data_IF_949132858020
#
_entry.id   IF_949132858020
#
_cell.length_a   1.000
_cell.length_b   1.000
_cell.length_c   1.000
_cell.angle_alpha   90.00
_cell.angle_beta   90.00
_cell.angle_gamma   90.00
#
_symmetry.space_group_name_H-M   'P 1'
#
loop_
_entity.id
_entity.type
_entity.pdbx_description
1 polymer ?
#
# COMPACT_ATOMS: atom_id res chain seq x y z
N UNK A 1 3.61 -18.85 -5.00
CA UNK A 1 3.10 -19.98 -6.00
C UNK A 1 3.99 -20.40 -6.82
N UNK A 2 4.24 -21.62 -7.10
CA UNK A 2 5.59 -22.38 -7.45
C UNK A 2 4.89 -22.14 -9.67
N UNK A 3 5.66 -21.51 -10.23
CA UNK A 3 4.89 -21.88 -11.68
C UNK A 3 6.14 -22.50 -12.42
N UNK A 4 7.35 -22.51 -11.83
CA UNK A 4 8.90 -23.29 -12.38
C UNK A 4 8.88 -24.19 -11.72
N UNK A 5 9.54 -25.53 -11.51
CA UNK A 5 10.39 -27.10 -11.09
C UNK A 5 11.05 -27.36 -12.45
N UNK A 6 11.63 -28.04 -11.52
CA UNK A 6 13.13 -28.86 -12.45
C UNK A 6 12.68 -30.57 -11.96
N UNK A 7 11.86 -30.64 -10.82
CA UNK A 7 11.88 -32.10 -10.10
C UNK A 7 10.55 -32.52 -9.67
N UNK A 8 10.20 -33.76 -9.83
CA UNK A 8 8.87 -34.01 -9.10
C UNK A 8 8.67 -34.20 -7.88
N UNK A 9 9.01 -33.90 -6.91
CA UNK A 9 9.47 -33.24 -5.45
C UNK A 9 9.49 -34.85 -4.37
N UNK A 10 10.05 -34.40 -3.66
CA UNK A 10 10.41 -35.80 -2.94
C UNK A 10 9.30 -36.12 -1.98
N UNK A 11 8.33 -35.61 -2.07
CA UNK A 11 7.06 -35.89 -0.84
C UNK A 11 8.12 -36.81 0.45
N UNK A 12 7.58 -37.83 0.40
CA UNK A 12 8.00 -38.93 1.44
C UNK A 12 9.39 -39.64 1.02
N UNK A 13 9.65 -39.30 0.20
CA UNK A 13 11.36 -40.54 -0.83
C UNK A 13 12.43 -39.01 -1.30
N UNK A 14 13.14 -39.59 -1.74
CA UNK A 14 14.04 -38.56 -2.30
C UNK A 14 13.54 -37.99 -3.66
N UNK A 15 14.04 -36.71 -3.62
CA UNK A 15 13.33 -36.03 -4.99
C UNK A 15 13.88 -35.98 -6.39
N UNK A 16 13.49 -36.36 -7.34
CA UNK A 16 14.11 -37.03 -8.63
C UNK A 16 13.67 -35.93 -10.11
N UNK A 17 15.08 -35.22 -10.50
CA UNK A 17 14.77 -34.98 -11.97
C UNK A 17 13.56 -35.01 -12.56
N UNK A 18 13.02 -33.63 -13.31
CA UNK A 18 12.52 -34.06 -14.77
C UNK A 18 13.32 -34.32 -15.60
N UNK A 19 12.92 -34.66 -16.83
CA UNK A 19 14.09 -34.60 -18.05
C UNK A 19 14.05 -33.24 -18.76
N UNK A 20 13.04 -32.02 -18.53
CA UNK A 20 12.63 -30.93 -19.01
C UNK A 20 12.31 -30.23 -17.52
N UNK A 21 12.49 -28.54 -17.59
CA UNK A 21 11.82 -27.90 -16.71
C UNK A 21 10.13 -27.96 -16.75
N UNK A 22 9.39 -27.98 -16.32
CA UNK A 22 7.92 -28.00 -15.86
C UNK A 22 7.51 -26.58 -15.66
N UNK A 23 6.50 -26.06 -16.56
CA UNK A 23 5.31 -25.20 -16.04
C UNK A 23 4.12 -25.29 -16.02
N UNK A 24 3.45 -24.91 -14.43
CA UNK A 24 2.76 -25.42 -14.15
C UNK A 24 1.48 -24.06 -13.50
N UNK A 25 0.76 -23.95 -13.86
CA UNK A 25 -0.48 -22.71 -13.92
C UNK A 25 -1.97 -22.80 -13.24
N UNK A 26 -1.63 -24.14 -12.09
CA UNK A 26 -3.02 -24.91 -12.41
C UNK A 26 -3.52 -24.28 -11.04
N UNK A 27 -2.42 -23.86 -10.09
CA UNK A 27 -2.86 -22.69 -8.61
C UNK A 27 -2.70 -21.41 -9.08
N UNK A 28 -2.28 -20.88 -10.04
CA UNK A 28 -1.79 -19.31 -10.44
C UNK A 28 -2.88 -18.89 -10.92
N UNK A 29 -3.79 -19.62 -11.87
CA UNK A 29 -4.61 -19.45 -12.65
C UNK A 29 -6.24 -19.18 -11.97
N UNK A 30 -6.27 -19.92 -10.64
CA UNK A 30 -7.28 -20.49 -9.42
C UNK A 30 -7.45 -18.49 -9.07
N UNK A 31 -5.95 -18.14 -8.70
CA UNK A 31 -5.98 -16.81 -7.85
C UNK A 31 -6.30 -15.73 -8.84
N UNK A 32 -5.78 -15.92 -10.44
CA UNK A 32 -6.08 -14.83 -10.68
C UNK A 32 -7.86 -14.62 -11.53
N UNK A 33 -8.13 -16.45 -11.89
CA UNK A 33 -9.28 -16.32 -11.91
C UNK A 33 -10.81 -15.35 -10.89
N UNK A 34 -10.27 -15.57 -9.76
CA UNK A 34 -11.05 -15.44 -8.24
C UNK A 34 -10.80 -13.85 -8.51
N UNK A 35 -9.56 -13.00 -8.87
CA UNK A 35 -9.45 -11.80 -8.77
C UNK A 35 -10.20 -10.96 -9.74
N UNK A 36 -10.09 -11.40 -11.09
CA UNK A 36 -10.67 -11.30 -12.13
C UNK A 36 -12.47 -11.24 -12.20
N UNK A 37 -12.68 -12.41 -11.88
CA UNK A 37 -14.32 -12.32 -11.21
C UNK A 37 -14.50 -11.62 -10.42
N UNK A 38 -14.09 -11.21 -9.03
CA UNK A 38 -14.10 -10.10 -8.09
C UNK A 38 -14.72 -8.95 -8.72
N UNK A 39 -14.11 -8.23 -10.13
CA UNK A 39 -14.03 -7.38 -11.30
C UNK A 39 -12.44 -6.30 -10.31
N UNK A 40 -11.85 -6.70 -9.58
CA UNK A 40 -10.20 -6.28 -9.88
C UNK A 40 -9.53 -6.93 -11.06
N UNK A 41 -7.97 -6.57 -11.04
CA UNK A 41 -7.16 -6.82 -11.68
C UNK A 41 -5.60 -7.01 -11.26
N UNK A 42 -5.07 -7.95 -11.88
CA UNK A 42 -3.40 -7.94 -10.74
C UNK A 42 -2.78 -7.15 -11.18
N UNK A 43 -2.06 -6.03 -10.16
CA UNK A 43 -1.00 -5.69 -10.43
C UNK A 43 0.24 -6.88 -10.19
N UNK A 44 0.68 -6.99 -11.36
CA UNK A 44 1.33 -8.52 -11.20
C UNK A 44 3.22 -7.93 -10.73
N UNK A 45 3.21 -8.53 -9.36
CA UNK A 45 4.97 -8.02 -8.73
C UNK A 45 5.95 -9.78 -9.69
N UNK A 46 6.49 -9.12 -10.39
CA UNK A 46 7.69 -10.82 -10.72
C UNK A 46 8.51 -11.09 -10.11
N UNK A 47 8.01 -12.07 -9.51
CA UNK A 47 9.30 -12.58 -7.85
C UNK A 47 8.44 -13.61 -7.00
N UNK A 48 8.85 -13.90 -5.98
CA UNK A 48 10.55 -14.06 -5.84
C UNK A 48 11.15 -15.17 -6.85
N UNK A 49 12.57 -15.79 -6.69
CA UNK A 49 13.24 -16.63 -7.40
C UNK A 49 12.58 -18.31 -7.10
N UNK A 50 12.63 -18.40 -8.61
CA UNK A 50 11.82 -20.25 -7.86
C UNK A 50 13.53 -20.77 -7.54
N UNK A 51 13.18 -21.66 -6.56
CA UNK A 51 14.77 -22.24 -5.90
C UNK A 51 15.45 -22.95 -6.86
N UNK A 52 14.74 -24.13 -7.79
CA UNK A 52 15.77 -24.54 -9.14
C UNK A 52 16.34 -23.09 -9.96
N UNK A 53 16.07 -21.70 -9.70
CA UNK A 53 16.79 -20.80 -10.53
C UNK A 53 17.42 -19.92 -9.65
N UNK A 54 17.35 -20.64 -8.53
CA UNK A 54 18.37 -19.75 -7.23
C UNK A 54 19.51 -19.71 -7.08
N UNK A 55 20.50 -18.59 -6.97
CA UNK A 55 22.14 -18.63 -7.17
C UNK A 55 22.31 -18.99 -5.17
N UNK A 56 21.67 -19.16 -4.51
CA UNK A 56 21.04 -19.27 -2.95
C UNK A 56 20.23 -19.34 -2.39
N UNK A 57 20.63 -20.49 -1.44
CA UNK A 57 19.41 -20.94 -0.99
C UNK A 57 18.70 -20.33 0.30
N UNK A 58 19.19 -19.06 0.99
CA UNK A 58 18.61 -18.58 1.86
C UNK A 58 17.31 -18.06 1.85
N UNK A 59 16.73 -17.74 2.60
CA UNK A 59 14.98 -17.89 2.16
C UNK A 59 14.82 -16.75 3.03
N UNK A 60 13.48 -15.47 2.77
CA UNK A 60 12.83 -14.43 3.63
C UNK A 60 11.50 -15.26 3.69
N UNK A 61 11.15 -14.42 5.15
CA UNK A 61 9.78 -15.06 5.75
C UNK A 61 9.12 -16.22 5.80
N UNK A 62 8.06 -15.97 6.60
CA UNK A 62 7.83 -17.44 6.89
C UNK A 62 7.60 -18.56 5.76
N UNK A 63 6.78 -18.13 4.77
CA UNK A 63 6.97 -18.87 3.92
C UNK A 63 8.07 -18.84 2.67
N UNK A 64 9.12 -18.85 3.16
CA UNK A 64 10.46 -19.28 2.74
C UNK A 64 10.98 -18.95 0.64
N UNK A 65 10.95 -17.11 0.61
CA UNK A 65 10.84 -16.77 -0.57
C UNK A 65 12.61 -17.03 -0.68
N UNK A 66 13.04 -17.67 -2.10
CA UNK A 66 14.46 -17.46 -2.46
C UNK A 66 14.56 -16.27 -2.82
N UNK A 67 15.52 -15.01 -2.36
CA UNK A 67 15.51 -14.09 -2.72
C UNK A 67 17.25 -13.21 -3.95
N UNK A 68 17.75 -14.38 -4.21
CA UNK A 68 18.74 -14.30 -5.26
C UNK A 68 18.80 -14.00 -6.88
N UNK A 69 19.81 -13.70 -6.71
CA UNK A 69 19.70 -13.38 -8.37
C UNK A 69 19.76 -14.71 -9.14
N UNK A 70 19.15 -14.76 -10.64
CA UNK A 70 19.33 -15.94 -10.91
C UNK A 70 20.24 -16.81 -11.41
N UNK A 71 20.25 -18.04 -11.58
CA UNK A 71 21.74 -18.76 -12.07
C UNK A 71 22.09 -18.67 -13.69
N UNK A 72 21.03 -18.50 -14.16
CA UNK A 72 20.70 -18.48 -15.35
C UNK A 72 19.90 -17.64 -15.92
N UNK A 73 20.27 -16.07 -16.58
CA UNK A 73 19.32 -15.25 -16.96
C UNK A 73 18.00 -15.70 -17.66
N UNK A 74 18.85 -16.48 -19.06
CA UNK A 74 17.66 -17.06 -20.17
C UNK A 74 16.61 -17.85 -19.31
N UNK A 75 17.21 -18.34 -18.58
CA UNK A 75 15.95 -19.33 -17.84
C UNK A 75 15.15 -18.61 -17.39
N UNK A 76 15.65 -17.59 -16.44
CA UNK A 76 14.71 -16.29 -16.06
C UNK A 76 13.20 -15.69 -17.09
N UNK A 77 14.17 -15.23 -18.19
CA UNK A 77 13.61 -15.14 -19.04
C UNK A 77 12.35 -15.55 -19.93
N UNK A 78 12.82 -16.84 -19.98
CA UNK A 78 12.05 -17.87 -20.34
C UNK A 78 10.75 -18.20 -19.88
N UNK A 79 10.91 -18.19 -18.01
CA UNK A 79 9.91 -18.45 -17.14
C UNK A 79 9.11 -17.19 -17.80
N UNK A 80 9.69 -15.75 -17.76
CA UNK A 80 8.26 -14.94 -17.42
C UNK A 80 7.44 -14.78 -18.98
N UNK A 81 8.56 -15.03 -20.21
CA UNK A 81 7.99 -15.07 -21.19
C UNK A 81 7.06 -16.48 -21.12
N UNK A 82 7.20 -17.44 -20.95
CA UNK A 82 5.58 -18.39 -20.85
C UNK A 82 5.38 -18.06 -20.31
N UNK A 83 5.15 -17.34 -19.10
CA UNK A 83 3.91 -16.73 -17.66
C UNK A 83 3.10 -16.01 -18.75
N UNK A 84 3.65 -15.09 -19.37
CA UNK A 84 3.12 -13.89 -19.47
C UNK A 84 2.38 -14.61 -21.00
N UNK A 85 2.60 -15.28 -21.97
CA UNK A 85 2.36 -15.59 -23.06
C UNK A 85 1.15 -16.44 -22.87
N UNK A 86 1.25 -17.82 -21.37
CA UNK A 86 -0.14 -18.21 -21.16
C UNK A 86 -0.85 -17.25 -20.53
N UNK A 87 -0.87 -16.10 -19.67
CA UNK A 87 -2.18 -15.49 -19.14
C UNK A 87 -2.06 -14.72 -20.69
N UNK A 88 -1.63 -14.22 -21.87
CA UNK A 88 -2.61 -13.69 -22.92
C UNK A 88 -3.43 -15.12 -23.69
N UNK A 89 -2.70 -16.26 -23.63
CA UNK A 89 -3.59 -17.52 -24.43
C UNK A 89 -4.84 -17.52 -23.19
N UNK A 90 -4.55 -17.65 -21.76
CA UNK A 90 -5.93 -17.77 -21.10
C UNK A 90 -6.82 -16.68 -21.25
N UNK A 91 -6.29 -15.38 -20.92
CA UNK A 91 -7.56 -14.27 -20.61
C UNK A 91 -7.64 -13.21 -21.70
N UNK A 92 -7.14 -13.29 -22.77
CA UNK A 92 -7.13 -12.69 -24.30
C UNK A 92 -5.93 -11.62 -23.77
N UNK A 93 -5.06 -10.39 -25.08
CA UNK A 93 -4.61 -9.88 -24.96
C UNK A 93 -4.66 -8.42 -24.64
N UNK A 94 -5.80 -8.40 -25.08
CA UNK A 94 -6.85 -7.01 -24.43
C UNK A 94 -7.31 -6.93 -22.79
N UNK A 95 -7.47 -7.87 -22.40
CA UNK A 95 -7.64 -7.98 -20.90
C UNK A 95 -5.74 -7.99 -20.23
N UNK A 96 -4.80 -8.47 -20.74
CA UNK A 96 -3.56 -8.69 -20.22
C UNK A 96 -2.62 -7.03 -20.20
N UNK A 97 -3.19 -6.47 -21.21
CA UNK A 97 -2.80 -4.89 -21.60
C UNK A 97 -2.90 -3.97 -20.53
N UNK A 98 -3.83 -4.53 -20.11
CA UNK A 98 -4.94 -3.67 -18.97
C UNK A 98 -3.82 -3.87 -17.30
N UNK A 99 -3.03 -4.98 -17.42
CA UNK A 99 -2.04 -4.84 -15.99
C UNK A 99 -1.10 -4.58 -16.20
N UNK A 100 0.19 -4.46 -14.76
CA UNK A 100 1.26 -3.68 -15.15
C UNK A 100 2.01 -4.97 -14.16
N UNK A 101 3.33 -4.90 -14.82
CA UNK A 101 4.37 -6.17 -14.75
C UNK A 101 5.40 -5.54 -13.83
N UNK A 102 5.31 -5.40 -12.92
CA UNK A 102 6.39 -4.41 -11.89
C UNK A 102 7.67 -5.64 -11.52
N UNK A 103 8.86 -5.73 -12.02
CA UNK A 103 10.32 -6.41 -11.90
C UNK A 103 10.82 -6.32 -10.10
N UNK A 104 10.69 -7.15 -9.34
CA UNK A 104 10.81 -7.27 -8.13
C UNK A 104 10.18 -6.73 -6.88
N UNK A 105 10.87 -6.73 -5.75
CA UNK A 105 10.47 -6.10 -4.46
C UNK A 105 11.82 -5.65 -3.60
N UNK A 106 11.69 -4.46 -3.66
CA UNK A 106 12.68 -3.81 -2.76
C UNK A 106 14.03 -4.41 -2.98
N UNK A 107 14.63 -3.92 -4.05
CA UNK A 107 15.97 -4.40 -4.14
C UNK A 107 16.63 -4.37 -3.56
N UNK A 108 17.00 -3.41 -3.19
CA UNK A 108 18.23 -2.25 -1.97
C UNK A 108 18.30 -2.96 -0.94
N UNK A 109 16.82 -3.76 -0.16
CA UNK A 109 17.07 -4.31 1.10
C UNK A 109 17.75 -5.48 0.80
N UNK A 110 19.37 -5.49 0.65
CA UNK A 110 20.19 -6.44 0.82
C UNK A 110 20.48 -6.68 2.59
N UNK A 111 20.88 -8.32 2.24
CA UNK A 111 20.64 -9.33 1.72
C UNK A 111 19.50 -10.29 2.03
N UNK A 112 17.97 -8.99 2.09
CA UNK A 112 16.94 -9.58 2.50
C UNK A 112 15.86 -10.03 1.27
N UNK A 113 15.61 -9.06 1.06
CA UNK A 113 14.74 -8.94 -0.52
C UNK A 113 15.20 -9.31 -1.61
N UNK A 114 16.87 -8.73 -1.53
CA UNK A 114 17.57 -9.21 -2.73
C UNK A 114 19.19 -9.33 -2.13
N UNK A 115 19.68 -10.77 -2.53
CA UNK A 115 21.44 -11.05 -2.24
C UNK A 115 22.33 -11.04 -3.61
N UNK A 116 21.96 -10.12 -4.08
CA UNK A 116 22.51 -9.48 -5.39
C UNK A 116 22.57 -8.10 -5.34
N UNK A 117 23.86 -7.48 -6.34
CA UNK A 117 23.73 -6.10 -6.44
C UNK A 117 22.68 -5.21 -6.80
N UNK A 118 22.88 -4.07 -6.83
CA UNK A 118 22.41 -2.99 -7.57
C UNK A 118 22.40 -3.28 -8.98
N UNK A 119 23.37 -3.50 -9.58
CA UNK A 119 23.73 -3.66 -11.28
C UNK A 119 23.08 -4.72 -11.55
N UNK A 120 23.07 -6.12 -10.67
CA UNK A 120 22.28 -7.31 -11.04
C UNK A 120 20.98 -7.48 -11.05
N UNK A 121 20.27 -6.41 -10.54
CA UNK A 121 18.86 -5.81 -10.37
C UNK A 121 18.65 -5.25 -11.32
N UNK A 122 19.22 -4.50 -11.75
CA UNK A 122 19.22 -3.54 -13.26
C UNK A 122 19.52 -4.58 -14.41
N UNK A 123 20.05 -5.31 -14.55
CA UNK A 123 20.23 -6.64 -14.96
C UNK A 123 19.17 -7.23 -15.69
N UNK A 124 18.44 -7.68 -14.18
CA UNK A 124 17.30 -8.59 -14.41
C UNK A 124 15.73 -7.88 -14.77
N UNK A 125 15.54 -6.58 -14.06
CA UNK A 125 15.05 -5.43 -14.86
C UNK A 125 15.40 -5.83 -16.48
N UNK A 126 16.46 -5.33 -16.60
CA UNK A 126 16.36 -5.05 -18.27
C UNK A 126 16.35 -6.18 -19.07
N UNK A 127 16.41 -7.86 -18.54
CA UNK A 127 15.94 -8.57 -19.56
C UNK A 127 15.04 -8.97 -19.39
N UNK A 128 14.30 -8.65 -18.47
CA UNK A 128 12.99 -8.97 -18.13
C UNK A 128 11.97 -8.04 -19.32
N UNK A 129 12.15 -6.76 -18.92
CA UNK A 129 11.46 -5.71 -19.58
C UNK A 129 11.47 -5.79 -20.95
N UNK A 130 12.40 -6.04 -21.55
CA UNK A 130 13.27 -6.25 -23.02
C UNK A 130 11.97 -7.58 -23.57
N UNK A 131 11.56 -8.98 -22.71
CA UNK A 131 11.44 -9.82 -22.84
C UNK A 131 9.61 -9.87 -22.84
N UNK A 132 8.92 -8.80 -21.98
CA UNK A 132 7.83 -8.63 -22.25
C UNK A 132 7.31 -7.63 -23.54
N UNK A 133 8.24 -6.91 -23.92
CA UNK A 133 8.33 -5.91 -25.16
C UNK A 133 8.08 -6.55 -26.44
N UNK A 134 9.15 -7.81 -26.10
CA UNK A 134 9.02 -9.04 -27.13
C UNK A 134 7.77 -9.57 -27.65
N UNK A 135 7.10 -9.93 -26.73
CA UNK A 135 5.39 -9.99 -26.33
C UNK A 135 4.78 -9.49 -27.22
N UNK A 136 4.61 -8.24 -26.56
CA UNK A 136 3.62 -7.17 -27.04
C UNK A 136 4.44 -5.97 -26.83
N UNK A 137 4.62 -5.06 -27.54
CA UNK A 137 5.12 -3.87 -27.12
C UNK A 137 3.72 -2.88 -26.30
N UNK A 138 2.96 -2.84 -26.11
CA UNK A 138 1.75 -2.12 -25.38
C UNK A 138 1.12 -2.82 -24.06
N UNK A 139 1.87 -4.01 -23.45
CA UNK A 139 2.07 -4.84 -22.14
C UNK A 139 2.92 -3.45 -21.00
N UNK A 140 2.44 -3.14 -20.20
CA UNK A 140 3.20 -2.32 -18.98
C UNK A 140 4.27 -2.80 -18.00
N UNK A 141 5.48 -2.36 -18.23
CA UNK A 141 6.46 -2.83 -17.32
C UNK A 141 7.05 -1.60 -16.39
N UNK A 142 7.61 -1.65 -15.37
CA UNK A 142 8.39 -1.00 -14.43
C UNK A 142 8.85 -1.20 -12.98
N UNK A 143 9.72 -0.43 -12.43
CA UNK A 143 10.60 -0.83 -11.25
C UNK A 143 11.19 0.60 -10.53
N UNK A 144 11.94 0.42 -9.98
CA UNK A 144 12.62 -0.45 -9.47
C UNK A 144 12.22 -1.16 -8.09
N UNK A 145 11.06 -0.78 -7.89
CA UNK A 145 10.14 -1.36 -6.98
C UNK A 145 11.32 -1.03 -5.38
N UNK A 146 11.82 -0.09 -5.50
CA UNK A 146 12.54 -0.12 -4.04
C UNK A 146 11.91 0.11 -2.41
N UNK A 147 12.40 -0.18 -1.42
CA UNK A 147 12.45 0.65 -0.34
C UNK A 147 11.74 1.97 -0.06
N UNK A 148 11.02 2.39 1.12
CA UNK A 148 11.09 3.88 1.51
C UNK A 148 12.31 5.02 1.00
N UNK A 149 12.23 5.99 0.89
CA UNK A 149 13.15 7.15 0.22
C UNK A 149 13.96 7.29 1.76
N UNK A 150 15.11 7.62 1.65
CA UNK A 150 16.59 7.70 2.78
C UNK A 150 16.86 8.76 2.87
N UNK A 151 17.46 9.65 3.94
CA UNK A 151 18.28 10.55 4.28
C UNK A 151 19.61 10.78 4.48
N UNK A 152 20.16 9.86 3.78
CA UNK A 152 21.63 9.19 3.76
C UNK A 152 21.87 8.40 2.59
N UNK A 153 22.96 8.34 2.37
CA UNK A 153 24.21 7.42 1.06
C UNK A 153 23.70 6.11 1.20
N UNK A 154 23.14 5.50 2.39
CA UNK A 154 23.25 4.06 2.55
C UNK A 154 22.83 2.80 1.14
N UNK A 155 22.37 3.62 0.80
CA UNK A 155 22.08 2.67 -0.89
C UNK A 155 22.88 3.24 -1.79
N UNK A 156 23.88 4.23 -1.96
CA UNK A 156 24.90 4.98 -2.76
C UNK A 156 25.21 3.80 -3.94
N UNK A 157 26.14 2.47 -3.29
CA UNK A 157 27.00 1.79 -3.73
C UNK A 157 25.85 0.85 -4.29
N UNK A 158 26.32 -0.51 -4.75
CA UNK A 158 26.05 -1.88 -4.82
C UNK A 158 25.01 -2.77 -3.97
N UNK A 159 25.39 -2.47 -2.75
CA UNK A 159 24.43 -2.43 -1.45
C UNK A 159 24.73 -1.91 -0.67
N UNK A 160 23.63 -2.38 0.62
CA UNK A 160 23.51 -1.02 1.95
C UNK A 160 24.82 -0.81 2.24
N UNK A 161 25.30 0.07 3.41
CA UNK A 161 26.26 0.62 3.74
C UNK A 161 25.70 1.12 5.25
N UNK A 162 25.23 -0.13 6.28
CA UNK A 162 24.60 0.25 7.32
C UNK A 162 25.53 1.68 8.13
N UNK A 163 27.09 2.24 7.80
CA UNK A 163 27.60 3.15 8.51
C UNK A 163 27.08 3.93 8.07
N UNK A 164 26.17 4.43 6.97
CA UNK A 164 26.21 5.64 6.65
C UNK A 164 24.80 6.03 7.62
N UNK A 165 23.78 5.01 8.06
CA UNK A 165 22.55 5.56 8.96
C UNK A 165 22.85 5.79 9.95
N UNK A 166 24.21 5.85 10.96
CA UNK A 166 24.31 6.80 11.94
C UNK A 166 23.63 7.58 12.36
N UNK A 167 24.59 8.89 11.41
CA UNK A 167 23.79 10.56 11.56
C UNK A 167 22.73 10.12 11.61
N UNK A 168 21.59 8.88 10.55
CA UNK A 168 20.19 9.47 10.67
C UNK A 168 19.78 9.11 11.86
N UNK A 169 20.06 7.68 12.41
CA UNK A 169 19.21 7.56 13.59
C UNK A 169 20.39 8.13 14.96
N UNK A 170 21.42 8.88 14.94
CA UNK A 170 21.49 10.22 16.16
C UNK A 170 20.62 11.58 15.70
N UNK A 171 20.16 12.02 14.67
CA UNK A 171 19.68 12.87 14.39
C UNK A 171 18.05 13.63 15.14
N UNK A 172 18.11 14.79 16.00
CA UNK A 172 17.09 15.01 17.07
C UNK A 172 16.16 15.84 16.12
N UNK A 173 16.17 15.83 14.42
CA UNK A 173 15.08 16.38 13.88
C UNK A 173 15.24 15.58 12.61
N UNK A 174 14.26 14.56 12.51
CA UNK A 174 14.47 13.91 11.01
C UNK A 174 13.66 14.03 9.81
N UNK A 175 12.88 15.21 9.84
CA UNK A 175 12.33 15.82 9.25
C UNK A 175 13.59 17.06 8.49
N UNK A 176 13.97 17.71 9.01
CA UNK A 176 15.18 18.68 8.06
C UNK A 176 15.88 17.72 7.64
N UNK A 177 16.03 16.56 7.05
CA UNK A 177 17.10 16.20 6.40
C UNK A 177 16.62 15.95 5.31
N UNK A 178 17.52 15.82 4.63
CA UNK A 178 17.40 15.61 3.11
C UNK A 178 17.19 14.01 2.12
N UNK A 179 15.90 13.74 2.46
CA UNK A 179 15.00 12.60 2.21
C UNK A 179 15.10 12.35 0.53
N UNK A 180 15.63 11.09 -0.21
CA UNK A 180 15.49 11.15 -1.41
C UNK A 180 15.27 9.53 -1.98
N UNK A 181 14.70 9.70 -2.95
CA UNK A 181 14.35 8.09 -3.87
C UNK A 181 15.55 7.03 -3.68
N UNK A 182 15.01 5.64 -3.24
CA UNK A 182 16.35 4.89 -3.29
C UNK A 182 16.95 4.08 -5.02
N UNK A 183 17.82 4.53 -5.39
CA UNK A 183 18.15 4.28 -7.00
C UNK A 183 17.57 4.76 -7.92
N UNK A 184 16.37 5.89 -7.86
CA UNK A 184 15.48 5.89 -9.08
C UNK A 184 16.23 6.75 -10.18
N UNK A 185 17.32 7.35 -9.70
CA UNK A 185 18.05 8.25 -10.81
C UNK A 185 18.95 7.49 -11.75
N UNK A 186 19.31 6.47 -10.59
CA UNK A 186 20.51 5.99 -11.36
C UNK A 186 20.03 4.70 -12.44
N UNK A 187 18.73 3.97 -11.62
CA UNK A 187 17.66 3.36 -12.68
C UNK A 187 17.21 3.72 -14.02
N UNK A 188 17.07 4.86 -14.12
CA UNK A 188 16.65 5.82 -15.01
C UNK A 188 18.04 6.21 -16.03
N UNK A 189 18.54 6.64 -15.46
CA UNK A 189 19.90 6.39 -16.58
C UNK A 189 20.50 5.32 -17.05
N UNK A 190 20.20 4.25 -16.23
CA UNK A 190 20.74 2.75 -16.35
C UNK A 190 19.92 2.50 -18.13
N UNK A 191 18.68 2.93 -17.76
CA UNK A 191 17.71 2.34 -18.91
C UNK A 191 17.45 3.66 -19.93
N UNK A 192 18.06 4.73 -19.24
CA UNK A 192 18.44 5.72 -20.90
C UNK A 192 19.32 5.33 -21.79
N UNK A 193 20.57 4.75 -21.04
CA UNK A 193 22.26 4.21 -21.64
C UNK A 193 21.91 3.53 -22.68
N UNK A 194 20.95 2.52 -21.80
CA UNK A 194 20.82 1.21 -22.87
C UNK A 194 19.50 0.96 -23.99
N UNK A 195 18.61 2.30 -23.99
CA UNK A 195 17.26 2.02 -24.57
C UNK A 195 16.45 1.12 -23.63
N UNK A 196 16.36 0.78 -22.50
CA UNK A 196 15.33 -0.14 -22.41
C UNK A 196 14.13 0.46 -21.69
N UNK A 197 12.87 0.04 -21.82
CA UNK A 197 11.59 1.20 -21.80
C UNK A 197 11.45 0.68 -20.96
N UNK A 198 10.41 2.12 -19.87
CA UNK A 198 10.19 2.11 -18.51
C UNK A 198 8.70 2.65 -18.79
N UNK A 199 7.30 2.02 -18.57
CA UNK A 199 6.23 2.39 -18.33
C UNK A 199 5.59 3.31 -17.54
N UNK A 200 6.29 2.99 -16.45
CA UNK A 200 5.62 3.56 -14.64
C UNK A 200 6.94 3.14 -13.48
N UNK A 201 7.19 3.85 -12.92
CA UNK A 201 8.45 3.83 -11.74
C UNK A 201 7.36 3.36 -10.77
N UNK A 202 7.91 2.29 -9.54
CA UNK A 202 7.39 1.99 -8.66
C UNK A 202 7.99 2.14 -7.06
N UNK A 203 7.97 2.27 -6.70
CA UNK A 203 8.68 2.67 -5.09
C UNK A 203 7.32 2.31 -3.83
N UNK A 204 8.17 2.13 -2.53
CA UNK A 204 7.41 1.97 -1.49
C UNK A 204 7.35 3.39 -1.20
N UNK A 205 6.66 3.36 -0.01
CA UNK A 205 6.78 4.90 0.81
C UNK A 205 5.95 4.46 2.42
N UNK A 206 6.42 4.75 3.50
CA UNK A 206 5.91 4.46 4.63
C UNK A 206 6.40 6.17 5.82
N UNK A 207 5.36 6.54 6.48
CA UNK A 207 5.52 7.69 7.02
C UNK A 207 7.09 7.39 8.38
N UNK A 208 6.90 6.13 9.01
CA UNK A 208 7.40 5.77 9.95
C UNK A 208 9.08 4.75 8.96
N UNK A 209 9.97 4.54 9.59
CA UNK A 209 11.37 3.85 9.69
C UNK A 209 11.94 3.43 10.66
N UNK A 210 13.28 2.63 9.84
CA UNK A 210 14.59 2.57 11.54
C UNK A 210 15.70 2.89 10.69
N UNK A 211 16.24 3.91 11.41
CA UNK A 211 17.84 3.79 11.24
C UNK A 211 19.05 3.28 11.82
N UNK A 212 19.90 1.95 11.73
CA UNK A 212 20.65 1.72 12.78
C UNK A 212 21.55 2.45 13.09
N UNK A 213 21.96 2.59 14.56
CA UNK A 213 23.12 3.22 15.42
C UNK A 213 23.91 2.28 14.61
N UNK A 214 24.99 2.96 15.65
CA UNK A 214 26.95 2.38 15.55
C UNK A 214 26.74 0.95 16.41
N UNK A 215 26.39 0.67 16.97
CA UNK A 215 26.02 -0.90 18.04
C UNK A 215 24.84 -1.31 16.68
N UNK A 216 24.43 -1.39 15.79
CA UNK A 216 23.64 -2.01 15.39
C UNK A 216 21.45 -2.09 15.55
N UNK A 217 21.79 -1.15 16.79
CA UNK A 217 20.35 -1.27 17.13
C UNK A 217 19.35 0.04 16.16
N UNK A 218 18.49 -0.84 15.75
CA UNK A 218 17.14 0.05 15.38
C UNK A 218 16.95 1.16 15.44
N UNK A 219 16.64 2.38 15.27
CA UNK A 219 16.03 3.29 15.98
C UNK A 219 15.30 3.83 14.84
N UNK A 220 13.66 3.53 15.81
CA UNK A 220 12.64 4.32 14.83
C UNK A 220 12.43 5.59 14.31
N UNK A 221 11.87 5.54 13.22
CA UNK A 221 11.80 7.12 12.93
C UNK A 221 10.59 7.34 12.35
N UNK A 222 9.70 8.65 12.32
CA UNK A 222 8.47 8.88 11.90
C UNK A 222 8.90 10.62 11.48
N UNK A 223 8.45 10.51 9.89
CA UNK A 223 8.62 11.65 9.29
C UNK A 223 6.82 12.36 9.66
N UNK A 224 6.81 13.65 9.30
CA UNK A 224 5.64 14.57 9.66
C UNK A 224 5.01 13.83 8.38
N UNK A 225 3.46 14.32 8.62
CA UNK A 225 2.18 13.70 8.17
C UNK A 225 2.37 14.24 6.92
N UNK A 226 3.21 14.79 6.18
CA UNK A 226 3.06 15.04 4.32
C UNK A 226 4.01 14.37 3.67
N UNK A 227 4.60 13.77 4.44
CA UNK A 227 6.37 13.33 3.77
C UNK A 227 5.82 12.32 2.44
N UNK A 228 4.48 11.95 2.58
CA UNK A 228 4.31 10.89 1.07
C UNK A 228 4.04 11.67 0.36
N UNK A 229 3.26 13.09 0.79
CA UNK A 229 2.90 13.77 -0.18
C UNK A 229 4.21 14.62 -1.13
N UNK A 230 5.20 14.90 -0.12
CA UNK A 230 6.40 15.39 -0.67
C UNK A 230 7.23 14.68 -1.57
N UNK A 231 7.40 13.17 -1.34
CA UNK A 231 8.45 12.38 -1.89
C UNK A 231 7.66 12.05 -3.10
N UNK A 232 6.15 11.74 -3.37
CA UNK A 232 5.70 12.05 -4.86
C UNK A 232 5.97 13.24 -5.55
N UNK A 233 5.70 14.45 -5.18
CA UNK A 233 6.08 15.27 -5.99
C UNK A 233 7.41 15.28 -6.71
N UNK A 234 8.39 15.10 -5.54
CA UNK A 234 9.15 15.07 -6.05
C UNK A 234 9.67 13.93 -6.95
N UNK A 235 9.66 12.44 -7.43
CA UNK A 235 9.03 11.65 -7.72
C UNK A 235 8.89 12.60 -9.25
N UNK A 236 7.79 12.79 -9.04
CA UNK A 236 6.83 13.43 -10.71
C UNK A 236 7.63 14.64 -11.31
N UNK A 237 8.55 15.47 -10.73
CA UNK A 237 9.89 16.00 -11.00
C UNK A 237 10.90 15.20 -11.26
N UNK A 238 11.13 14.11 -10.96
CA UNK A 238 12.13 13.86 -11.29
C UNK A 238 12.21 12.73 -12.80
N UNK A 239 10.96 12.63 -12.33
CA UNK A 239 10.05 12.19 -13.78
C UNK A 239 10.21 12.94 -15.27
N UNK A 240 9.29 14.25 -14.95
CA UNK A 240 9.26 14.88 -16.32
C UNK A 240 10.35 15.62 -16.59
N UNK A 241 11.93 15.86 -16.11
CA UNK A 241 13.26 16.10 -16.19
C UNK A 241 13.79 14.53 -16.68
N UNK A 242 13.32 13.53 -16.86
CA UNK A 242 13.92 12.35 -17.42
C UNK A 242 13.82 11.90 -18.38
N UNK A 243 14.31 11.07 -19.66
CA UNK A 243 14.10 10.56 -20.58
C UNK A 243 12.76 9.54 -20.13
N UNK A 244 11.85 9.60 -19.51
CA UNK A 244 10.22 9.07 -19.93
C UNK A 244 9.72 9.86 -18.84
N UNK A 245 8.94 10.80 -19.48
CA UNK A 245 8.20 12.21 -18.91
C UNK A 245 6.62 11.52 -18.72
N UNK A 246 6.21 10.69 -19.79
CA UNK A 246 4.89 10.04 -19.74
C UNK A 246 4.87 8.92 -18.57
N UNK A 247 5.81 8.44 -18.23
CA UNK A 247 6.02 7.32 -17.02
C UNK A 247 4.91 6.82 -15.51
N UNK A 248 4.01 6.74 -15.29
CA UNK A 248 3.11 6.54 -14.66
C UNK A 248 4.23 6.51 -13.12
N UNK A 249 3.42 6.65 -12.27
CA UNK A 249 3.65 6.53 -10.75
C UNK A 249 3.20 5.84 -9.89
N UNK A 250 3.60 4.58 -9.74
CA UNK A 250 2.84 3.66 -8.72
C UNK A 250 3.68 3.46 -7.07
N UNK A 251 3.10 3.56 -6.43
CA UNK A 251 3.36 3.36 -4.95
C UNK A 251 2.80 1.84 -4.60
N UNK A 252 3.21 1.34 -4.97
CA UNK A 252 3.26 -0.57 -4.84
C UNK A 252 2.61 -0.74 -3.53
N UNK A 253 3.64 -0.43 -2.35
CA UNK A 253 3.11 -0.46 -0.75
C UNK A 253 3.51 0.77 -0.08
N UNK A 254 1.81 1.29 0.63
CA UNK A 254 2.25 2.18 1.08
C UNK A 254 1.17 2.27 2.50
N UNK A 255 1.24 2.54 3.87
CA UNK A 255 0.81 2.71 5.16
C UNK A 255 1.28 3.17 6.06
N UNK A 256 0.74 3.29 7.05
CA UNK A 256 1.33 4.23 8.03
C UNK A 256 2.62 3.65 8.67
N UNK A 257 2.56 2.36 8.81
CA UNK A 257 4.40 1.47 9.26
C UNK A 257 4.50 0.24 8.27
N UNK A 258 5.84 -0.44 8.23
CA UNK A 258 6.20 -1.16 7.42
C UNK A 258 6.22 -2.23 8.35
N UNK A 259 5.71 -1.94 9.36
CA UNK A 259 5.67 -3.23 10.23
C UNK A 259 4.04 -4.13 10.62
N UNK A 260 3.74 -5.66 10.57
CA UNK A 260 2.85 -5.84 10.35
C UNK A 260 2.36 -6.23 11.78
N UNK A 261 3.05 -6.22 12.61
CA UNK A 261 2.36 -5.75 14.14
C UNK A 261 2.54 -4.25 14.57
N UNK A 262 2.74 -3.53 14.54
CA UNK A 262 1.75 -2.08 14.34
C UNK A 262 0.01 -1.95 14.92
N UNK A 263 0.57 -1.52 16.56
CA UNK A 263 -0.89 -1.62 16.91
C UNK A 263 -1.88 -0.28 16.18
N UNK A 264 -1.12 0.68 15.69
CA UNK A 264 -1.61 1.88 14.62
C UNK A 264 -2.65 1.17 13.81
N UNK A 265 -2.23 -0.01 13.18
CA UNK A 265 -3.08 -0.17 12.19
C UNK A 265 -4.48 -0.33 12.55
N UNK A 266 -5.13 -0.72 13.91
CA UNK A 266 -6.26 -1.31 14.18
C UNK A 266 -7.10 0.24 14.91
N UNK A 267 -6.59 1.06 14.25
CA UNK A 267 -7.27 2.39 15.14
C UNK A 267 -7.85 3.12 14.37
N UNK A 268 -8.76 4.19 14.69
CA UNK A 268 -9.45 5.41 14.09
C UNK A 268 -8.21 6.86 14.11
N UNK A 269 -7.36 6.48 14.50
CA UNK A 269 -6.29 7.22 14.63
C UNK A 269 -5.33 7.35 13.37
N UNK A 270 -5.09 5.85 12.60
CA UNK A 270 -4.71 5.67 11.61
C UNK A 270 -5.72 5.60 10.44
N UNK A 271 -7.08 5.31 10.75
CA UNK A 271 -8.27 6.06 9.54
C UNK A 271 -8.20 7.37 9.00
N UNK A 272 -8.22 8.07 10.28
CA UNK A 272 -8.37 9.66 10.07
C UNK A 272 -6.71 10.30 9.10
N UNK A 273 -5.35 9.63 9.87
CA UNK A 273 -4.17 9.84 8.70
C UNK A 273 -4.63 9.42 7.72
N UNK A 274 -4.45 8.07 6.86
CA UNK A 274 -4.75 7.58 6.02
C UNK A 274 -5.60 8.04 4.88
N UNK A 275 -6.77 8.64 5.56
CA UNK A 275 -7.79 9.84 4.71
C UNK A 275 -7.13 11.46 4.16
N UNK A 276 -6.64 12.21 5.27
CA UNK A 276 -5.76 12.84 5.23
C UNK A 276 -4.82 12.93 4.10
N UNK A 277 -3.75 11.81 4.06
CA UNK A 277 -2.69 11.48 3.15
C UNK A 277 -2.82 11.14 1.63
N UNK A 278 -4.07 9.64 1.57
CA UNK A 278 -4.33 9.85 0.03
C UNK A 278 -5.18 11.05 -0.31
N UNK A 279 -6.09 12.02 0.42
CA UNK A 279 -6.62 12.85 -0.26
C UNK A 279 -5.83 13.90 -0.95
N UNK A 280 -4.82 14.25 0.02
CA UNK A 280 -3.23 15.07 -0.49
C UNK A 280 -2.39 14.65 -1.53
N UNK A 281 -2.75 13.13 -1.79
CA UNK A 281 -1.90 12.48 -2.82
C UNK A 281 -2.41 12.74 -3.94
N UNK A 282 -4.09 12.58 -4.01
CA UNK A 282 -4.51 12.03 -4.93
C UNK A 282 -4.46 12.38 -6.41
N UNK A 283 -3.54 13.75 -6.43
CA UNK A 283 -3.10 13.88 -7.98
C UNK A 283 -1.69 13.51 -8.39
N UNK A 284 -1.19 12.88 -7.60
CA UNK A 284 0.61 12.82 -7.74
C UNK A 284 1.05 11.86 -7.88
N UNK A 285 -0.15 10.38 -8.17
CA UNK A 285 0.55 9.32 -8.62
C UNK A 285 -0.84 8.59 -9.03
N UNK A 286 -0.40 7.73 -9.79
CA UNK A 286 -1.44 6.73 -10.35
C UNK A 286 -2.13 6.04 -9.51
N UNK A 287 -1.69 5.23 -9.03
CA UNK A 287 -2.12 4.73 -7.57
C UNK A 287 -0.90 4.85 -6.32
N UNK A 288 -1.72 4.57 -5.38
CA UNK A 288 -0.91 4.34 -4.21
C UNK A 288 -2.21 3.00 -3.83
N UNK A 289 -1.27 1.90 -3.48
CA UNK A 289 -1.58 0.72 -2.98
C UNK A 289 -1.72 0.62 -1.25
N UNK A 290 -2.72 0.78 -0.83
CA UNK A 290 -2.66 0.46 0.89
C UNK A 290 -2.04 -0.82 1.00
N UNK A 291 -0.99 -1.40 1.99
CA UNK A 291 -0.57 -2.42 3.03
C UNK A 291 -1.40 -2.60 3.81
N UNK A 292 -2.44 -3.45 3.83
CA UNK A 292 -2.64 -4.08 2.88
C UNK A 292 -4.35 -4.26 3.16
N UNK A 293 -4.66 -5.11 2.06
CA UNK A 293 -6.79 -5.13 2.39
C UNK A 293 -6.47 -6.54 3.26
N UNK A 294 -5.86 -7.07 3.86
CA UNK A 294 -6.66 -8.13 5.33
C UNK A 294 -5.69 -8.41 5.93
N UNK A 295 -5.62 -8.76 7.19
CA UNK A 295 -4.64 -9.26 8.11
C UNK A 295 -4.30 -11.00 7.95
N UNK A 296 -5.21 -11.24 6.77
CA UNK A 296 -4.55 -13.12 6.44
C UNK A 296 -3.49 -12.86 5.27
N UNK A 297 -2.05 -12.41 6.55
CA UNK A 297 -0.88 -12.18 6.49
C UNK A 297 -0.11 -13.13 6.94
N UNK A 298 1.33 -13.84 6.27
CA UNK A 298 2.36 -14.64 6.88
C UNK A 298 3.61 -14.50 6.75
N UNK A 299 4.07 -12.92 6.41
CA UNK A 299 5.42 -12.40 6.75
C UNK A 299 6.05 -13.08 7.18
N UNK A 300 5.79 -12.40 8.69
CA UNK A 300 6.21 -13.13 9.94
C UNK A 300 5.05 -13.86 10.85
N UNK A 301 4.88 -14.85 9.60
CA UNK A 301 4.09 -15.98 10.37
C UNK A 301 2.52 -15.14 10.59
N UNK A 302 1.51 -15.78 10.64
CA UNK A 302 0.41 -15.66 11.40
C UNK A 302 0.17 -14.65 12.64
N UNK A 303 -0.51 -13.75 12.58
CA UNK A 303 -0.86 -12.79 13.47
C UNK A 303 -1.09 -13.52 14.84
N UNK A 304 -0.96 -12.90 16.35
CA UNK A 304 -1.90 -13.23 17.43
C UNK A 304 -2.18 -12.31 17.90
N UNK A 305 -3.70 -13.35 18.24
CA UNK A 305 -4.82 -12.56 18.30
C UNK A 305 -5.63 -11.62 16.91
N UNK A 306 -6.98 -11.45 17.22
CA UNK A 306 -8.17 -10.95 16.11
C UNK A 306 -7.46 -8.64 16.12
N UNK A 307 -6.69 -8.61 16.90
CA UNK A 307 -6.26 -7.22 16.49
C UNK A 307 -5.00 -7.46 16.99
N UNK A 308 -3.86 -7.44 16.10
CA UNK A 308 -2.70 -7.66 16.31
C UNK A 308 -1.49 -6.46 15.55
N UNK A 309 -2.32 -5.48 15.14
CA UNK A 309 -1.39 -4.96 14.49
C UNK A 309 -1.08 -5.23 13.09
N UNK A 310 -1.89 -6.28 12.38
CA UNK A 310 -2.07 -6.86 10.77
C UNK A 310 -2.26 -5.19 10.16
N UNK A 311 -1.53 -5.08 8.92
CA UNK A 311 -1.82 -4.44 7.57
C UNK A 311 -3.12 -4.38 7.36
N UNK A 312 -4.35 -5.59 7.72
CA UNK A 312 -5.30 -5.64 7.03
C UNK A 312 -6.65 -4.33 7.03
N UNK A 313 -6.26 -4.13 6.57
CA UNK A 313 -8.35 -3.36 6.21
C UNK A 313 -9.59 -4.10 7.00
N UNK A 314 -9.21 -5.63 6.91
CA UNK A 314 -10.31 -6.48 7.62
C UNK A 314 -9.47 -7.33 8.45
N UNK A 315 -9.96 -7.76 9.40
CA UNK A 315 -8.92 -8.73 10.18
C UNK A 315 -9.35 -10.04 9.60
N UNK A 316 -8.85 -10.98 10.41
CA UNK A 316 -8.41 -12.54 10.01
C UNK A 316 -10.28 -13.24 9.72
N UNK A 317 -11.11 -12.64 11.16
CA UNK A 317 -12.53 -12.46 11.20
C UNK A 317 -13.38 -12.10 9.97
N UNK A 318 -12.86 -11.40 9.34
CA UNK A 318 -14.01 -10.50 8.64
C UNK A 318 -14.43 -9.24 9.57
N UNK A 319 -13.77 -8.82 10.21
CA UNK A 319 -13.95 -7.79 11.21
C UNK A 319 -13.41 -6.79 10.62
N UNK A 320 -14.18 -5.33 9.61
CA UNK A 320 -13.57 -4.15 9.60
C UNK A 320 -13.23 -3.37 10.68
N UNK A 321 -12.01 -2.90 9.99
CA UNK A 321 -11.22 -1.94 10.80
C UNK A 321 -11.92 -0.72 10.39
N UNK A 322 -11.15 -0.12 11.82
CA UNK A 322 -11.61 2.03 10.88
C UNK A 322 -11.37 2.44 9.39
N UNK A 323 -10.13 1.78 9.59
CA UNK A 323 -9.55 1.99 8.03
C UNK A 323 -10.03 1.77 6.94
N UNK A 324 -10.90 -0.09 6.93
CA UNK A 324 -11.88 -0.19 5.95
C UNK A 324 -13.39 0.84 5.94
N UNK A 325 -13.24 1.61 6.58
CA UNK A 325 -14.48 2.60 6.49
C UNK A 325 -14.20 3.81 5.77
N UNK A 326 -12.92 3.82 6.25
CA UNK A 326 -12.24 5.58 5.05
C UNK A 326 -12.04 5.10 3.95
N UNK A 327 -12.04 4.03 3.53
CA UNK A 327 -11.64 3.78 2.09
C UNK A 327 -13.09 2.92 1.84
N UNK A 328 -14.07 2.80 2.23
CA UNK A 328 -15.57 2.78 1.86
C UNK A 328 -15.79 4.21 1.36
N UNK A 329 -15.72 5.61 2.59
CA UNK A 329 -15.95 6.74 2.71
C UNK A 329 -14.73 7.27 1.09
N UNK A 330 -13.91 6.91 1.17
CA UNK A 330 -13.44 7.62 -0.07
C UNK A 330 -13.92 7.27 -1.17
N UNK A 331 -14.03 5.76 -1.97
CA UNK A 331 -14.77 5.12 -3.12
C UNK A 331 -15.85 5.91 -3.06
N UNK A 332 -16.67 6.88 -2.21
CA UNK A 332 -18.20 7.21 -2.72
C UNK A 332 -17.86 8.44 -3.18
N UNK A 333 -16.74 9.39 -3.31
CA UNK A 333 -16.42 10.20 -3.97
C UNK A 333 -16.22 9.91 -5.52
N UNK A 334 -17.14 11.13 -6.45
CA UNK A 334 -16.62 11.21 -7.22
C UNK A 334 -15.99 12.18 -8.38
N UNK A 335 -15.76 12.06 -9.75
CA UNK A 335 -14.82 12.24 -10.28
C UNK A 335 -14.56 13.59 -10.55
N UNK A 336 -15.51 14.58 -10.25
CA UNK A 336 -15.08 15.95 -10.60
C UNK A 336 -15.41 16.58 -9.24
N UNK A 337 -13.51 16.91 -8.62
CA UNK A 337 -13.86 18.18 -7.42
C UNK A 337 -14.29 19.53 -7.62
N UNK A 338 -15.24 19.84 -6.56
CA UNK A 338 -16.19 20.59 -6.22
C UNK A 338 -15.41 21.74 -5.46
N UNK A 339 -15.20 21.42 -4.41
CA UNK A 339 -13.98 21.98 -3.01
C UNK A 339 -13.09 21.22 -2.70
N UNK A 340 -12.06 21.83 -1.87
CA UNK A 340 -10.98 20.90 -1.32
C UNK A 340 -10.58 21.83 -0.34
N UNK A 341 -10.57 21.55 0.75
CA UNK A 341 -10.10 22.15 1.95
C UNK A 341 -8.52 21.24 2.96
N UNK A 342 -8.18 21.99 3.49
CA UNK A 342 -7.11 21.09 4.71
C UNK A 342 -7.85 19.82 5.44
N UNK A 343 -9.08 20.05 5.54
CA UNK A 343 -10.10 18.77 5.81
C UNK A 343 -10.58 18.09 5.31
N UNK A 344 -11.14 18.10 3.71
CA UNK A 344 -11.79 17.23 3.35
C UNK A 344 -12.16 17.76 2.04
N UNK A 345 -13.08 17.06 1.41
CA UNK A 345 -13.32 17.37 -0.05
C UNK A 345 -14.44 17.28 -0.22
N UNK A 346 -14.95 17.75 -1.54
CA UNK A 346 -16.63 17.81 -1.66
C UNK A 346 -16.17 17.29 -3.68
N UNK A 347 -17.09 16.22 -4.05
CA UNK A 347 -16.97 15.54 -5.11
C UNK A 347 -18.84 15.84 -6.06
N UNK A 348 -18.83 15.92 -6.86
CA UNK A 348 -19.67 15.45 -7.94
C UNK A 348 -19.21 14.48 -8.90
N UNK A 349 -19.97 13.46 -8.94
CA UNK A 349 -19.93 12.31 -9.88
C UNK A 349 -20.67 12.54 -11.64
N UNK A 350 -19.74 12.82 -12.48
CA UNK A 350 -19.96 13.32 -13.76
C UNK A 350 -21.01 12.36 -14.46
N UNK A 351 -21.64 11.11 -14.43
CA UNK A 351 -22.38 10.56 -15.02
C UNK A 351 -23.75 10.76 -14.45
N UNK A 352 -24.02 10.91 -12.53
CA UNK A 352 -25.20 10.49 -12.05
C UNK A 352 -25.00 11.97 -11.69
N UNK A 353 -24.38 13.01 -11.68
CA UNK A 353 -24.46 14.27 -11.01
C UNK A 353 -24.34 14.32 -9.63
N UNK A 354 -24.50 13.26 -9.06
CA UNK A 354 -24.85 13.19 -7.47
C UNK A 354 -23.22 13.76 -6.74
N UNK A 355 -23.96 14.08 -5.67
CA UNK A 355 -22.81 14.92 -4.90
C UNK A 355 -22.00 14.06 -3.78
N UNK A 356 -20.95 14.09 -3.32
CA UNK A 356 -20.75 13.35 -2.22
C UNK A 356 -19.27 14.32 -1.51
N UNK A 357 -19.08 13.94 -0.33
CA UNK A 357 -17.85 14.44 0.45
C UNK A 357 -17.77 13.55 1.44
N UNK A 358 -16.15 13.69 1.87
CA UNK A 358 -15.31 13.40 2.68
C UNK A 358 -14.58 14.25 3.64
N UNK A 359 -14.85 14.32 4.71
CA UNK A 359 -14.08 15.23 5.78
C UNK A 359 -13.98 14.69 6.94
N UNK A 360 -13.05 15.02 7.57
CA UNK A 360 -12.01 14.36 8.52
C UNK A 360 -11.39 15.46 9.58
N UNK A 361 -11.05 14.73 10.46
CA UNK A 361 -10.58 15.90 11.98
C UNK A 361 -8.98 14.67 12.04
N UNK A 362 -7.65 15.35 11.34
CA UNK A 362 -7.19 15.10 12.26
C UNK A 362 -6.57 16.68 13.05
N UNK A 363 -6.15 16.05 14.67
CA UNK A 363 -6.70 17.38 15.47
C UNK A 363 -5.21 17.84 15.49
N UNK A 364 -5.94 19.62 15.58
CA UNK A 364 -4.74 20.50 15.27
C UNK A 364 -3.58 20.49 16.51
N UNK A 365 -3.80 20.07 17.74
CA UNK A 365 -2.60 20.10 18.60
C UNK A 365 -1.51 18.48 17.80
N UNK A 366 -1.76 17.67 16.77
CA UNK A 366 -1.14 17.19 16.33
C UNK A 366 0.10 18.45 15.46
N UNK A 367 -0.33 19.24 15.19
CA UNK A 367 0.36 19.95 14.08
C UNK A 367 0.91 19.38 13.02
N UNK A 368 2.04 18.92 12.63
CA UNK A 368 2.71 18.20 11.92
C UNK A 368 3.29 17.10 12.04
N UNK A 369 3.13 16.39 13.68
CA UNK A 369 3.05 15.25 14.08
C UNK A 369 2.59 14.41 13.34
N UNK A 370 3.47 13.09 13.08
CA UNK A 370 2.61 11.97 12.61
C UNK A 370 2.36 11.12 13.71
N UNK A 371 1.26 9.85 13.37
CA UNK A 371 0.42 9.26 14.46
C UNK A 371 1.68 8.30 15.08
N UNK A 372 2.99 7.81 14.38
CA UNK A 372 3.90 6.98 15.02
C UNK A 372 3.52 5.54 14.47
N UNK A 373 4.38 5.00 15.79
CA UNK A 373 4.01 3.66 15.68
C UNK A 373 4.04 2.82 17.43
N UNK A 374 3.57 1.93 17.39
CA UNK A 374 3.03 1.42 19.01
C UNK A 374 2.87 0.18 19.30
N UNK A 375 3.47 -0.32 20.11
CA UNK A 375 4.00 -1.96 20.31
C UNK A 375 2.77 -2.53 21.34
N UNK A 376 1.51 -1.87 21.78
CA UNK A 376 0.48 -2.43 22.39
C UNK A 376 -0.38 -1.40 21.91
N UNK A 377 -1.71 -1.89 22.48
CA UNK A 377 -3.11 -1.16 21.59
C UNK A 377 -3.18 0.11 22.56
N UNK A 378 -2.85 -0.28 24.24
CA UNK A 378 -2.97 0.55 25.07
C UNK A 378 -2.07 1.93 24.83
N UNK A 379 -0.83 1.69 24.31
CA UNK A 379 0.17 2.54 23.49
C UNK A 379 -0.36 3.93 22.85
N UNK A 380 -1.33 3.40 22.29
CA UNK A 380 -2.19 4.08 20.65
C UNK A 380 -2.93 5.09 21.83
N UNK A 381 -3.59 4.44 22.46
CA UNK A 381 -4.59 5.50 22.98
C UNK A 381 -4.15 6.91 23.93
N UNK A 382 -3.19 6.99 24.11
CA UNK A 382 -2.76 8.53 24.38
C UNK A 382 -2.88 9.24 23.07
N UNK A 383 -3.18 9.53 21.69
CA UNK A 383 -4.05 10.03 20.91
C UNK A 383 -5.22 10.12 20.94
N UNK A 384 -6.04 9.58 21.82
CA UNK A 384 -7.47 9.91 22.50
C UNK A 384 -7.83 11.51 22.91
N UNK A 385 -6.55 11.60 23.54
CA UNK A 385 -6.87 13.04 24.40
C UNK A 385 -5.74 14.31 23.51
N UNK A 386 -5.82 14.44 22.14
CA UNK A 386 -5.54 15.00 21.37
C UNK A 386 -6.89 15.56 20.76
N UNK A 387 -7.15 17.12 20.50
CA UNK A 387 -8.29 17.81 20.46
C UNK A 387 -7.93 19.05 19.15
N UNK A 388 -8.50 19.80 19.04
CA UNK A 388 -10.27 20.48 19.61
C UNK A 388 -11.00 19.39 18.42
N UNK A 389 -12.32 19.19 18.67
CA UNK A 389 -13.23 18.92 18.10
C UNK A 389 -13.44 20.29 16.75
N UNK A 390 -13.69 19.94 15.44
CA UNK A 390 -13.29 20.73 14.28
C UNK A 390 -14.98 20.69 13.88
N UNK A 391 -15.26 21.83 13.73
CA UNK A 391 -16.60 22.14 12.87
C UNK A 391 -16.38 22.50 11.29
N UNK A 392 -17.26 21.29 10.48
CA UNK A 392 -17.01 21.94 8.87
C UNK A 392 -18.47 22.95 8.25
N UNK A 393 -18.11 23.81 7.93
CA UNK A 393 -19.31 24.77 7.59
C UNK A 393 -19.05 24.70 6.34
N UNK A 394 -20.00 24.32 5.18
CA UNK A 394 -20.18 24.67 3.66
C UNK A 394 -21.25 24.53 3.06
N UNK A 395 -21.60 25.16 1.99
CA UNK A 395 -22.48 25.18 1.23
C UNK A 395 -22.85 24.80 -0.23
N UNK A 396 -23.99 23.58 -0.75
CA UNK A 396 -24.14 23.26 -2.14
C UNK A 396 -25.13 23.71 -2.57
N UNK A 397 -25.13 24.59 -2.79
CA UNK A 397 -26.51 25.66 -3.96
C UNK A 397 -26.90 24.58 -5.12
N UNK A 398 -27.64 24.70 -5.84
CA UNK A 398 -28.25 24.61 -7.08
C UNK A 398 -28.69 22.33 -7.28
N UNK A 399 -28.98 22.15 -5.87
CA UNK A 399 -29.59 20.67 -6.07
C UNK A 399 -30.99 21.21 -5.58
N UNK A 400 -31.95 19.39 -5.99
CA UNK A 400 -33.01 19.94 -5.52
C UNK A 400 -33.56 19.45 -4.65
N UNK A 401 -34.64 20.30 -4.17
CA UNK A 401 -35.41 20.35 -3.06
C UNK A 401 -35.90 18.79 -2.37
N UNK A 402 -35.63 18.44 -1.26
CA UNK A 402 -35.93 17.01 -0.53
C UNK A 402 -35.09 16.14 -0.91
N UNK A 403 -33.89 16.26 -1.57
CA UNK A 403 -32.47 14.86 -1.93
C UNK A 403 -32.43 14.76 -0.43
N UNK A 404 -32.07 13.84 0.18
CA UNK A 404 -31.45 13.49 1.25
C UNK A 404 -30.03 12.90 0.99
N UNK A 405 -29.09 13.23 1.93
CA UNK A 405 -27.77 12.96 2.16
C UNK A 405 -27.76 12.33 3.48
N UNK A 406 -27.15 10.80 3.09
CA UNK A 406 -26.60 10.34 4.34
C UNK A 406 -25.63 10.64 4.54
N UNK A 407 -25.01 10.95 6.23
CA UNK A 407 -23.85 11.10 6.34
C UNK A 407 -23.74 10.07 7.57
N UNK A 408 -22.54 9.35 7.30
CA UNK A 408 -22.23 8.47 7.94
C UNK A 408 -20.43 8.64 8.41
N UNK A 409 -20.01 8.10 9.88
CA UNK A 409 -19.46 8.70 10.66
C UNK A 409 -18.45 7.83 11.79
N UNK A 410 -17.08 7.42 11.21
CA UNK A 410 -16.24 6.73 12.29
C UNK A 410 -15.68 7.43 12.79
N UNK A 411 -15.93 7.39 14.47
CA UNK A 411 -14.69 7.60 15.32
C UNK A 411 -14.55 6.91 16.09
N UNK A 412 -14.07 7.25 17.55
CA UNK A 412 -13.87 6.88 18.67
C UNK A 412 -14.75 6.00 19.12
N UNK A 413 -15.96 6.47 19.51
CA UNK A 413 -17.33 5.72 19.93
C UNK A 413 -17.84 5.23 18.80
N UNK A 414 -17.59 5.27 17.84
CA UNK A 414 -18.18 4.24 16.45
C UNK A 414 -17.56 3.65 15.90
N UNK A 415 -17.34 2.58 15.10
CA UNK A 415 -16.93 1.93 14.46
C UNK A 415 -15.43 1.41 14.63
N UNK A 416 -15.12 1.65 15.77
CA UNK A 416 -13.95 1.14 16.42
C UNK A 416 -13.87 0.15 17.40
N UNK A 417 -13.67 -1.51 16.36
CA UNK A 417 -14.21 -2.85 17.55
C UNK A 417 -12.44 -3.24 18.02
N UNK A 418 -11.22 -2.19 17.81
CA UNK A 418 -10.25 -2.38 18.34
C UNK A 418 -10.64 -1.79 19.90
N UNK A 419 -11.21 -0.88 20.30
CA UNK A 419 -11.31 -0.48 21.41
C UNK A 419 -12.02 -1.30 22.36
N UNK A 420 -13.01 -1.77 21.48
CA UNK A 420 -14.09 -2.83 22.23
C UNK A 420 -13.67 -4.12 22.84
N UNK A 421 -12.88 -4.29 21.56
CA UNK A 421 -11.78 -5.43 22.15
C UNK A 421 -11.01 -5.86 23.14
N UNK A 422 -10.22 -4.00 23.27
CA UNK A 422 -9.60 -3.91 24.32
C UNK A 422 -10.63 -3.72 25.92
N UNK A 423 -11.96 -3.19 25.84
CA UNK A 423 -12.67 -3.19 26.54
C UNK A 423 -12.70 -5.15 27.03
N UNK A 424 -13.33 -5.98 26.47
CA UNK A 424 -13.71 -7.07 26.97
C UNK A 424 -12.13 -7.70 27.44
N UNK A 425 -11.11 -7.23 27.77
CA UNK A 425 -9.95 -7.71 27.83
C UNK A 425 -8.55 -8.42 27.44
N UNK A 426 -9.22 -7.92 25.58
CA UNK A 426 -8.02 -8.27 25.00
C UNK A 426 -7.64 -9.89 24.31
N UNK A 427 -9.12 -10.60 24.63
CA UNK A 427 -9.06 -11.91 24.39
C UNK A 427 -8.22 -12.24 22.80
N UNK A 428 -7.54 -13.65 22.92
CA UNK A 428 -6.45 -13.77 22.08
C UNK A 428 -7.41 -14.59 20.94
N UNK A 429 -8.65 -15.64 21.89
CA UNK A 429 -9.11 -16.57 21.14
C UNK A 429 -10.89 -15.99 21.26
N UNK A 430 -11.20 -15.54 20.15
CA UNK A 430 -12.81 -14.99 20.32
C UNK A 430 -13.67 -16.41 20.14
N UNK A 431 -14.65 -16.21 21.14
CA UNK A 431 -15.66 -17.43 20.57
C UNK A 431 -16.75 -16.54 19.38
N UNK A 432 -17.16 -17.43 19.00
CA UNK A 432 -18.40 -16.54 18.07
C UNK A 432 -19.58 -16.05 18.18
N UNK A 433 -19.73 -15.66 19.32
CA UNK A 433 -20.45 -14.59 20.05
C UNK A 433 -19.93 -13.51 20.03
N UNK A 434 -18.26 -13.53 20.58
CA UNK A 434 -17.96 -11.72 20.54
C UNK A 434 -17.46 -11.59 19.57
N UNK A 435 -16.94 -12.72 18.42
CA UNK A 435 -16.66 -12.71 17.12
C UNK A 435 -17.54 -11.58 16.25
N UNK A 436 -19.12 -11.96 16.52
CA UNK A 436 -20.56 -11.26 15.97
C UNK A 436 -20.68 -10.21 16.61
N UNK A 437 -20.08 -10.19 18.50
CA UNK A 437 -20.22 -8.87 18.71
C UNK A 437 -19.67 -7.75 18.11
N UNK A 438 -18.30 -7.75 18.22
CA UNK A 438 -16.72 -6.99 17.58
C UNK A 438 -17.24 -6.92 16.18
N UNK A 439 -17.69 -7.51 15.31
CA UNK A 439 -18.64 -7.10 14.19
C UNK A 439 -19.78 -6.38 14.34
N UNK A 440 -20.44 -6.39 14.52
CA UNK A 440 -21.82 -5.56 14.82
C UNK A 440 -20.85 -3.95 15.54
N UNK A 441 -19.97 -3.87 16.50
CA UNK A 441 -19.11 -2.80 16.52
C UNK A 441 -18.27 -2.20 15.94
N UNK A 442 -17.65 -2.85 14.82
CA UNK A 442 -16.74 -2.45 13.87
C UNK A 442 -18.11 -1.75 12.90
N UNK A 443 -19.30 -2.19 12.46
CA UNK A 443 -20.40 -1.81 11.43
C UNK A 443 -21.24 -0.66 11.82
N UNK A 444 -21.09 -0.39 13.51
CA UNK A 444 -22.15 0.80 14.21
C UNK A 444 -21.78 1.56 13.99
N UNK A 445 -21.72 2.63 13.10
CA UNK A 445 -20.81 3.81 12.84
C UNK A 445 -22.13 4.86 12.93
N UNK A 446 -21.64 6.23 13.33
CA UNK A 446 -22.36 7.28 13.64
C UNK A 446 -23.68 7.32 12.31
N UNK A 447 -24.86 8.01 12.34
CA UNK A 447 -25.36 7.91 10.81
C UNK A 447 -26.47 8.89 11.50
N UNK A 448 -26.50 10.18 10.25
CA UNK A 448 -27.73 11.14 10.22
C UNK A 448 -28.02 11.61 9.10
N UNK A 449 -29.44 12.48 8.93
CA UNK A 449 -29.86 12.55 7.52
C UNK A 449 -29.31 13.93 7.26
N UNK A 450 -28.77 14.46 6.14
CA UNK A 450 -29.13 16.06 5.85
C UNK A 450 -30.40 15.84 4.35
N UNK A 451 -31.00 16.91 4.74
CA UNK A 451 -31.91 17.12 3.39
C UNK A 451 -32.39 18.60 2.95
N UNK A 452 -31.91 18.49 1.30
CA UNK A 452 -32.09 19.77 0.57
C UNK A 452 -33.39 20.44 1.11
N UNK A 453 -33.27 21.66 1.33
CA UNK A 453 -34.12 22.59 1.71
C UNK A 453 -34.84 23.61 0.34
N UNK A 454 -36.37 23.79 0.19
CA UNK A 454 -36.94 24.39 -0.76
C UNK A 454 -36.12 25.16 -1.24
N UNK A 455 -35.05 26.29 -0.87
CA UNK A 455 -34.15 27.02 -1.85
C UNK A 455 -33.06 26.58 -2.55
N UNK A 456 -32.63 25.08 -2.46
CA UNK A 456 -31.67 24.29 -3.04
C UNK A 456 -30.54 24.54 -2.72
N UNK A 457 -30.53 24.59 -1.37
CA UNK A 457 -29.19 25.20 -0.95
C UNK A 457 -28.88 23.96 0.39
N UNK A 458 -28.12 22.53 -0.17
CA UNK A 458 -27.70 21.99 1.31
C UNK A 458 -26.11 23.05 2.11
N UNK A 459 -26.98 22.97 3.59
CA UNK A 459 -26.06 23.45 4.32
C UNK A 459 -25.55 22.09 5.23
N UNK A 460 -23.91 22.60 4.88
CA UNK A 460 -23.46 21.52 5.84
C UNK A 460 -22.74 22.04 7.17
N UNK A 461 -23.53 21.60 7.89
CA UNK A 461 -22.78 22.07 9.54
C UNK A 461 -22.49 20.82 10.50
N UNK A 462 -21.30 21.18 10.53
CA UNK A 462 -21.07 18.90 11.57
C UNK A 462 -20.30 19.20 12.20
N UNK A 463 -20.15 18.81 13.87
CA UNK A 463 -18.91 18.67 14.74
C UNK A 463 -18.16 17.66 14.43
N UNK A 464 -16.57 17.73 14.03
CA UNK A 464 -16.37 16.57 14.05
C UNK A 464 -15.74 16.23 15.10
N UNK A 465 -15.47 14.96 16.20
CA UNK A 465 -14.87 14.73 17.41
C UNK A 465 -13.62 14.61 16.96
N UNK A 466 -12.09 15.10 17.47
CA UNK A 466 -11.28 14.58 17.29
C UNK A 466 -11.16 13.36 16.56
N UNK A 467 -10.06 12.73 15.22
CA UNK A 467 -9.74 11.70 14.56
C UNK A 467 -11.03 11.04 14.06
N UNK A 468 -12.06 11.87 14.03
CA UNK A 468 -13.53 11.31 12.80
C UNK A 468 -13.14 11.70 11.69
N UNK A 469 -13.66 10.72 10.79
CA UNK A 469 -13.78 10.69 9.36
C UNK A 469 -15.55 10.81 8.99
N UNK A 470 -15.61 11.38 8.16
CA UNK A 470 -17.13 11.09 7.70
C UNK A 470 -17.05 11.18 6.61
N UNK A 471 -18.62 10.77 6.12
CA UNK A 471 -18.84 10.79 4.64
C UNK A 471 -20.41 11.28 4.28
N UNK A 472 -20.33 12.07 3.03
CA UNK A 472 -21.73 12.26 3.27
C UNK A 472 -22.36 11.89 1.60
N UNK A 473 -23.25 11.10 1.33
CA UNK A 473 -23.51 10.86 0.14
C UNK A 473 -24.58 11.51 -0.23
N UNK A 474 -24.81 11.47 -1.42
CA UNK A 474 -26.56 11.48 -1.68
C UNK A 474 -27.23 10.28 -1.90
N UNK A 475 -28.48 10.26 -1.65
CA UNK A 475 -29.16 8.99 -1.35
C UNK A 475 -29.64 8.70 -2.37
N UNK A 476 -29.83 6.97 -2.83
CA UNK A 476 -30.61 6.90 -4.16
C UNK A 476 -31.80 7.15 -4.36
#
# INVERSE_FOLDING_TARGET
>A
MFVYRETYGGGFGPDSPLDEPAYTFSYVDKVFDFILDSGARPFVELGFMPRALATQTETLFWWRAHCSPPKDMTRWVELVTTTVEHWIDRYGLDEVRQWRFEVWNEPNLVPHFWTGTRTQYFELYEATAVAIKEIDPGLRVGGPSTSVFVPDDRYKGETQDRSKEHATAAADDVDALEWRPVWIEEFMTWCEQRQVPIDFLSTHTYPTDYAFDANGVGVPLSRYIDATRDDLALLRGLIADSAYPDAEVHITEWSTSPSSRDRMHDTVFAAASITRSLLQCATLAESISYWAFTDVFEEGGAGIGPFHGGFGLVNEQGIHKPTFHAFSMLNRLGDRLLLSTPHGVVTRDSRTSAVSAVFFNYPDDMGSDSIGSANSYEDTRHLARKGPSRRIRHSIAGLEPGTAFLVETVDWDHGNPAEAWYAMGSPVNLSRNETRHLAKVADALLRDTLTVPENGVLEIDLELAPWAVTSLRQSD
#
